data_IF_015138865191
#
_entry.id   IF_015138865191
#
_cell.length_a   1.000
_cell.length_b   1.000
_cell.length_c   1.000
_cell.angle_alpha   90.00
_cell.angle_beta   90.00
_cell.angle_gamma   90.00
#
_symmetry.space_group_name_H-M   'P 1'
#
loop_
_entity.id
_entity.type
_entity.pdbx_description
1 polymer ?
#
# COMPACT_ATOMS: atom_id res chain seq x y z
N UNK A 1 20.52 -6.17 -13.61
CA UNK A 1 19.66 -7.03 -13.05
C UNK A 1 18.58 -6.68 -11.90
N UNK A 2 17.98 -6.52 -12.26
CA UNK A 2 15.87 -5.96 -11.50
C UNK A 2 16.12 -6.53 -10.72
N UNK A 3 16.01 -6.79 -8.94
CA UNK A 3 15.53 -7.10 -8.02
C UNK A 3 14.00 -7.91 -8.16
N UNK A 4 13.09 -7.19 -8.96
CA UNK A 4 11.83 -7.68 -9.62
C UNK A 4 11.87 -8.80 -10.09
N UNK A 5 12.38 -8.77 -11.27
CA UNK A 5 12.29 -10.07 -11.65
C UNK A 5 13.03 -11.23 -11.01
N UNK A 6 13.97 -11.04 -10.25
CA UNK A 6 14.49 -12.44 -9.18
C UNK A 6 13.61 -12.56 -8.09
N UNK A 7 12.41 -11.73 -7.65
CA UNK A 7 11.55 -12.02 -6.90
C UNK A 7 10.69 -12.69 -7.72
N UNK A 8 10.27 -12.23 -8.70
CA UNK A 8 9.55 -13.04 -9.27
C UNK A 8 9.22 -14.77 -9.60
N UNK A 9 10.76 -14.31 -10.51
CA UNK A 9 11.43 -16.14 -10.05
C UNK A 9 11.38 -16.90 -9.19
N UNK A 10 12.06 -15.93 -8.04
CA UNK A 10 11.70 -16.92 -7.16
C UNK A 10 9.96 -17.23 -6.41
N UNK A 11 9.43 -16.18 -6.25
CA UNK A 11 8.01 -16.56 -6.03
C UNK A 11 7.28 -17.99 -6.87
N UNK A 12 7.55 -17.92 -8.25
CA UNK A 12 7.05 -19.03 -9.24
C UNK A 12 7.52 -20.20 -8.37
N UNK A 13 8.95 -20.26 -8.47
CA UNK A 13 9.56 -21.77 -8.51
C UNK A 13 9.04 -22.11 -6.93
N UNK A 14 8.64 -21.21 -5.75
CA UNK A 14 8.06 -21.33 -4.62
C UNK A 14 7.01 -22.16 -4.42
N UNK A 15 6.42 -21.61 -5.09
CA UNK A 15 5.22 -22.16 -5.57
C UNK A 15 4.91 -23.59 -6.23
N UNK A 16 5.83 -23.99 -6.62
CA UNK A 16 5.80 -25.33 -7.37
C UNK A 16 6.44 -26.32 -5.90
N UNK A 17 7.38 -25.82 -4.83
CA UNK A 17 7.71 -26.95 -3.48
C UNK A 17 6.81 -26.68 -2.90
N UNK A 18 6.33 -25.76 -2.50
CA UNK A 18 4.58 -25.14 -1.58
C UNK A 18 3.32 -24.70 -2.32
N UNK A 19 2.35 -25.97 -2.09
CA UNK A 19 1.14 -25.88 -2.97
C UNK A 19 0.38 -24.77 -2.03
N UNK A 20 0.81 -24.27 -0.86
CA UNK A 20 0.58 -23.51 0.05
C UNK A 20 0.87 -22.19 -0.50
N UNK A 21 1.60 -22.04 -0.91
CA UNK A 21 2.22 -20.71 -1.38
C UNK A 21 2.18 -19.72 -2.12
N UNK A 22 1.16 -18.93 -1.98
CA UNK A 22 0.23 -18.09 -2.67
C UNK A 22 0.58 -17.29 -4.19
N UNK A 23 2.13 -17.46 -4.07
CA UNK A 23 3.17 -16.35 -4.87
C UNK A 23 2.64 -15.16 -5.52
N UNK A 24 2.52 -14.91 -6.69
CA UNK A 24 1.83 -14.06 -7.50
C UNK A 24 0.39 -13.12 -6.88
N UNK A 25 -0.20 -14.48 -6.61
CA UNK A 25 -1.68 -14.29 -6.42
C UNK A 25 -1.46 -13.32 -4.62
N UNK A 26 -0.67 -13.74 -3.91
CA UNK A 26 -0.58 -12.80 -2.68
C UNK A 26 -0.15 -11.34 -3.05
N UNK A 27 0.74 -11.34 -4.22
CA UNK A 27 0.82 -9.67 -4.67
C UNK A 27 -0.29 -8.86 -4.74
N UNK A 28 -1.47 -9.64 -5.52
CA UNK A 28 -2.92 -9.00 -5.95
C UNK A 28 -3.72 -8.52 -4.73
N UNK A 29 -3.05 -9.48 -3.35
CA UNK A 29 -3.78 -9.10 -1.80
C UNK A 29 -3.03 -7.62 -1.72
N UNK A 30 -1.91 -6.94 -2.05
CA UNK A 30 -1.55 -5.34 -1.32
C UNK A 30 -2.03 -4.48 -2.48
N UNK A 31 -2.93 -5.03 -3.90
CA UNK A 31 -3.55 -4.15 -4.49
C UNK A 31 -4.26 -3.64 -3.94
N UNK A 32 -5.92 -3.68 -2.76
CA UNK A 32 -6.33 -2.83 -2.76
C UNK A 32 -6.00 -1.77 -1.37
N UNK A 33 -4.87 -2.49 -1.05
CA UNK A 33 -4.36 -1.47 0.35
C UNK A 33 -3.64 -0.31 -0.20
N UNK A 34 -2.99 -0.42 -1.79
CA UNK A 34 -2.36 0.57 -2.51
C UNK A 34 -3.37 1.35 -2.81
N UNK A 35 -4.47 0.70 -3.24
CA UNK A 35 -5.95 2.19 -3.85
C UNK A 35 -6.27 2.81 -2.29
N UNK A 36 -6.27 2.13 -1.40
CA UNK A 36 -6.62 2.95 0.15
C UNK A 36 -5.83 3.73 0.48
N UNK A 37 -4.50 3.43 0.34
CA UNK A 37 -3.44 4.74 0.37
C UNK A 37 -3.85 6.21 -0.45
N UNK A 38 -3.45 5.62 -1.74
CA UNK A 38 -3.65 6.78 -2.71
C UNK A 38 -5.37 7.74 -2.40
N UNK A 39 -5.96 6.74 -1.79
CA UNK A 39 -7.35 7.56 -1.45
C UNK A 39 -6.87 8.62 -0.58
N UNK A 40 -7.03 7.66 0.52
CA UNK A 40 -5.97 8.88 1.68
C UNK A 40 -5.37 9.97 1.42
N UNK A 41 -4.56 9.85 0.53
CA UNK A 41 -3.46 10.96 -0.12
C UNK A 41 -4.34 11.89 -0.82
N UNK A 42 -5.22 11.49 -1.59
CA UNK A 42 -6.35 12.85 -2.29
C UNK A 42 -7.19 13.05 -1.24
N UNK A 43 -7.49 12.51 -0.58
CA UNK A 43 -8.75 13.09 0.01
C UNK A 43 -7.93 14.05 1.43
N UNK A 44 -6.49 13.29 1.60
CA UNK A 44 -5.73 14.69 2.64
C UNK A 44 -5.46 15.48 1.87
N UNK A 45 -5.33 15.42 0.61
CA UNK A 45 -5.01 16.52 -0.38
C UNK A 45 -6.02 17.94 -0.14
N UNK A 46 -7.36 17.57 -0.90
CA UNK A 46 -8.11 17.87 -1.22
C UNK A 46 -8.97 18.40 -0.03
N UNK A 47 -8.81 17.77 1.09
CA UNK A 47 -10.08 17.99 2.27
C UNK A 47 -9.23 18.34 3.59
N UNK A 48 -8.10 18.00 3.65
CA UNK A 48 -7.45 18.61 4.93
C UNK A 48 -7.82 20.15 4.75
N UNK A 49 -8.71 20.26 5.39
CA UNK A 49 -8.93 21.43 6.29
C UNK A 49 -7.75 22.25 7.12
N UNK A 50 -7.31 23.20 6.42
CA UNK A 50 -6.54 24.21 7.87
C UNK A 50 -6.88 23.78 8.80
N UNK A 51 -6.89 23.37 10.02
CA UNK A 51 -6.65 23.06 11.06
C UNK A 51 -7.21 24.57 11.83
N UNK A 52 -8.08 25.80 11.59
CA UNK A 52 -7.91 26.87 11.98
C UNK A 52 -7.83 26.43 13.82
N UNK A 53 -6.59 27.38 13.84
CA UNK A 53 -5.82 27.78 15.52
C UNK A 53 -6.97 28.79 15.55
N UNK A 54 -7.59 27.55 16.97
CA UNK A 54 -8.81 28.45 17.62
C UNK A 54 -7.96 29.68 18.48
N UNK A 55 -8.39 30.91 18.75
CA UNK A 55 -7.97 32.06 18.87
C UNK A 55 -7.39 31.35 20.65
N UNK A 56 -6.48 31.31 21.13
CA UNK A 56 -6.26 31.59 22.73
C UNK A 56 -7.05 32.86 23.14
N UNK A 57 -8.32 32.28 23.46
CA UNK A 57 -9.10 33.05 24.60
C UNK A 57 -8.37 33.23 25.95
N UNK A 58 -7.29 34.50 26.25
CA UNK A 58 -6.79 35.13 27.33
C UNK A 58 -8.33 35.20 28.16
N UNK A 59 -8.84 34.38 29.03
CA UNK A 59 -9.63 34.45 30.33
C UNK A 59 -9.15 35.28 31.40
#
# INVERSE_FOLDING_TARGET
>A
MDNAGNCNTTASELKKLILTFGGSAACTWCFPHIINLIAKIIISFFFKQYKKKKPHVKV
#
